data_IF_919666702470
#
_entry.id   IF_919666702470
#
_cell.length_a   1.000
_cell.length_b   1.000
_cell.length_c   1.000
_cell.angle_alpha   90.00
_cell.angle_beta   90.00
_cell.angle_gamma   90.00
#
_symmetry.space_group_name_H-M   'P 1'
#
loop_
_entity.id
_entity.type
_entity.pdbx_description
1 polymer ?
#
# COMPACT_ATOMS: atom_id res chain seq x y z
N UNK A 1 6.74 -10.30 -10.79
CA UNK A 1 7.98 -11.39 -9.69
C UNK A 1 7.92 -10.59 -8.53
N UNK A 2 8.70 -9.64 -8.26
CA UNK A 2 8.50 -9.05 -6.88
C UNK A 2 7.92 -8.37 -6.53
N UNK A 3 6.26 -8.27 -6.76
CA UNK A 3 5.31 -7.92 -5.79
C UNK A 3 4.78 -9.22 -5.31
N UNK A 4 4.19 -10.23 -6.27
CA UNK A 4 4.10 -11.68 -5.73
C UNK A 4 5.00 -12.10 -4.53
N UNK A 5 6.35 -11.94 -5.09
CA UNK A 5 6.91 -12.89 -4.24
C UNK A 5 7.24 -11.96 -2.49
N UNK A 6 7.85 -10.46 -2.60
CA UNK A 6 7.30 -9.81 -1.58
C UNK A 6 5.86 -9.68 -0.85
N UNK A 7 5.07 -9.35 -1.60
CA UNK A 7 3.42 -9.67 -0.94
C UNK A 7 3.61 -10.84 -0.39
N UNK A 8 3.39 -11.99 -1.01
CA UNK A 8 3.82 -13.32 -0.72
C UNK A 8 4.48 -13.81 1.09
N UNK A 9 5.76 -13.09 0.90
CA UNK A 9 6.25 -13.09 2.07
C UNK A 9 5.49 -12.46 2.94
N UNK A 10 4.85 -11.22 2.76
CA UNK A 10 4.17 -10.68 4.24
C UNK A 10 3.16 -11.24 4.44
N UNK A 11 2.33 -12.08 3.69
CA UNK A 11 0.93 -12.99 3.94
C UNK A 11 1.88 -14.11 4.69
N UNK A 12 2.81 -14.29 4.26
CA UNK A 12 3.60 -15.91 5.00
C UNK A 12 3.72 -15.17 6.52
N UNK A 13 4.32 -14.46 6.52
CA UNK A 13 4.94 -13.82 7.85
C UNK A 13 3.62 -13.55 8.39
N UNK A 14 2.63 -13.21 8.10
CA UNK A 14 1.41 -12.44 9.00
C UNK A 14 0.71 -13.88 9.30
N UNK A 15 0.21 -15.21 8.47
CA UNK A 15 -0.16 -16.15 8.84
C UNK A 15 0.87 -16.76 10.05
N UNK A 16 1.95 -16.97 9.97
CA UNK A 16 3.12 -17.67 11.46
C UNK A 16 2.46 -17.10 12.50
N UNK A 17 2.56 -15.65 12.34
CA UNK A 17 2.47 -14.59 13.36
C UNK A 17 1.28 -14.26 14.12
N UNK A 18 -0.32 -14.80 13.58
CA UNK A 18 -1.37 -14.57 13.42
C UNK A 18 -1.84 -14.05 15.33
N UNK A 19 -1.62 -14.98 15.79
CA UNK A 19 -1.83 -14.99 17.14
C UNK A 19 -1.20 -13.81 18.29
N UNK A 20 -0.35 -13.13 17.29
CA UNK A 20 0.88 -12.09 17.70
C UNK A 20 0.28 -10.29 17.30
N UNK A 21 -0.28 -10.84 15.64
CA UNK A 21 -0.48 -9.65 14.88
C UNK A 21 -2.05 -8.78 15.80
N UNK A 22 -1.12 -7.72 15.85
CA UNK A 22 -1.83 -6.39 16.79
C UNK A 22 -2.90 -5.65 15.40
N UNK A 23 -3.87 -5.08 15.90
CA UNK A 23 -5.28 -4.81 15.20
C UNK A 23 -4.51 -3.60 14.06
N UNK A 24 -3.68 -2.68 13.91
CA UNK A 24 -3.31 -2.02 12.82
C UNK A 24 -2.12 -3.14 11.78
N UNK A 25 -1.57 -4.25 12.39
CA UNK A 25 -1.19 -4.89 11.37
C UNK A 25 -1.77 -5.90 10.41
N UNK A 26 -2.95 -5.83 10.82
CA UNK A 26 -4.49 -6.24 9.40
C UNK A 26 -4.35 -5.57 8.09
N UNK A 27 -4.60 -4.15 8.83
CA UNK A 27 -4.22 -3.49 7.21
C UNK A 27 -2.94 -3.70 6.34
N UNK A 28 -1.75 -3.86 7.14
CA UNK A 28 -0.82 -4.27 6.17
C UNK A 28 -0.79 -5.99 5.65
N UNK A 29 -1.75 -6.43 6.24
CA UNK A 29 -2.36 -8.05 5.40
C UNK A 29 -3.39 -7.36 4.54
N UNK A 30 -4.39 -6.51 4.78
CA UNK A 30 -5.31 -6.34 3.57
C UNK A 30 -4.30 -5.98 2.33
N UNK A 31 -3.16 -4.66 2.55
CA UNK A 31 -2.54 -4.23 1.07
C UNK A 31 -1.73 -5.00 0.65
N UNK A 32 -1.05 -6.08 1.45
CA UNK A 32 -0.68 -6.95 0.60
C UNK A 32 -1.46 -8.13 -0.37
N UNK A 33 -2.84 -8.04 0.34
CA UNK A 33 -3.72 -8.77 -0.54
C UNK A 33 -4.24 -7.82 -1.90
N UNK A 34 -4.60 -6.85 -1.76
CA UNK A 34 -4.42 -6.09 -2.99
C UNK A 34 -3.31 -5.63 -4.11
N UNK A 35 -2.65 -5.46 -3.46
CA UNK A 35 -1.03 -5.62 -4.33
C UNK A 35 -0.87 -7.33 -4.98
N UNK A 36 -1.31 -8.01 -4.22
CA UNK A 36 -1.03 -9.83 -5.10
C UNK A 36 -2.35 -9.83 -6.43
N UNK A 37 -3.69 -9.40 -5.69
CA UNK A 37 -4.66 -9.14 -6.53
C UNK A 37 -4.31 -8.18 -7.68
N UNK A 38 -3.89 -6.73 -8.18
CA UNK A 38 -3.35 -6.06 -8.89
C UNK A 38 -2.03 -6.75 -10.00
N UNK A 39 -1.01 -7.37 -9.42
CA UNK A 39 -0.38 -8.20 -9.90
C UNK A 39 -0.46 -9.58 -10.71
N UNK A 40 -1.87 -10.29 -10.03
CA UNK A 40 -1.85 -11.91 -10.74
C UNK A 40 -3.15 -11.28 -11.73
N UNK A 41 -3.90 -10.28 -11.46
CA UNK A 41 -5.22 -10.13 -12.92
C UNK A 41 -4.65 -9.07 -13.53
N UNK A 42 -3.63 -8.14 -13.20
CA UNK A 42 -3.18 -7.14 -14.35
C UNK A 42 -2.07 -7.40 -15.18
N UNK A 43 -0.93 -7.36 -14.71
CA UNK A 43 0.72 -7.82 -14.73
C UNK A 43 0.72 -8.34 -15.98
N UNK A 44 0.19 -10.09 -15.94
CA UNK A 44 0.36 -11.23 -17.50
C UNK A 44 -0.61 -10.65 -18.44
N UNK A 45 -1.60 -10.24 -18.81
CA UNK A 45 -1.91 -9.11 -19.85
C UNK A 45 -1.36 -7.94 -20.18
N UNK A 46 -0.86 -7.33 -19.09
CA UNK A 46 0.20 -6.08 -19.58
C UNK A 46 1.09 -6.55 -20.27
N UNK A 47 1.92 -7.31 -19.82
CA UNK A 47 3.35 -8.01 -19.98
C UNK A 47 3.07 -8.93 -21.71
N UNK A 48 1.84 -9.50 -21.97
CA UNK A 48 1.99 -10.29 -23.21
C UNK A 48 1.83 -8.95 -24.09
N UNK A 49 0.86 -7.85 -23.78
CA UNK A 49 1.01 -6.80 -25.06
C UNK A 49 1.95 -6.03 -25.02
N UNK A 50 2.38 -5.94 -24.32
CA UNK A 50 4.08 -5.36 -24.07
C UNK A 50 4.64 -5.82 -25.22
N UNK A 51 4.81 -7.22 -25.09
CA UNK A 51 5.87 -8.11 -25.86
C UNK A 51 5.19 -7.86 -27.55
N UNK A 52 3.99 -8.06 -27.38
CA UNK A 52 3.14 -7.93 -29.22
C UNK A 52 3.37 -6.14 -29.72
N UNK A 53 3.64 -5.48 -28.51
CA UNK A 53 3.12 -4.20 -29.22
C UNK A 53 2.07 -3.81 -29.35
N UNK A 54 1.03 -4.44 -29.01
CA UNK A 54 -0.40 -4.22 -29.03
C UNK A 54 -1.17 -5.16 -27.70
N UNK A 55 -2.26 -4.64 -27.37
CA UNK A 55 -3.29 -4.59 -26.51
C UNK A 55 -3.82 -5.87 -27.02
N UNK A 56 -3.56 -7.49 -27.05
CA UNK A 56 -4.03 -8.93 -27.11
C UNK A 56 -5.50 -9.42 -26.73
N UNK A 57 -5.77 -8.44 -25.43
CA UNK A 57 -6.93 -9.51 -24.57
C UNK A 57 -8.29 -9.09 -25.12
N UNK A 58 -8.68 -8.33 -26.29
CA UNK A 58 -9.52 -7.94 -26.76
C UNK A 58 -10.20 -6.97 -25.90
N UNK A 59 -12.00 -7.14 -26.12
CA UNK A 59 -12.63 -5.79 -25.65
C UNK A 59 -12.88 -6.62 -24.04
N UNK A 60 -13.42 -7.61 -23.82
CA UNK A 60 -13.81 -8.16 -22.41
C UNK A 60 -12.28 -8.17 -21.51
N UNK A 61 -11.32 -8.59 -22.08
CA UNK A 61 -9.93 -8.96 -21.10
C UNK A 61 -9.53 -7.10 -20.91
N UNK A 62 -9.91 -6.08 -21.65
CA UNK A 62 -10.06 -4.82 -21.42
C UNK A 62 -10.41 -4.03 -20.46
N UNK A 63 -11.96 -4.76 -20.65
CA UNK A 63 -12.79 -4.45 -19.52
C UNK A 63 -12.46 -4.47 -17.97
N UNK A 64 -12.11 -6.19 -18.27
CA UNK A 64 -11.74 -6.71 -16.64
C UNK A 64 -10.23 -6.47 -16.05
N UNK A 65 -9.42 -5.84 -16.69
CA UNK A 65 -7.94 -5.54 -16.86
C UNK A 65 -8.22 -4.01 -15.78
N UNK A 66 -9.25 -2.96 -16.59
CA UNK A 66 -9.25 -1.55 -16.16
C UNK A 66 -10.66 -2.24 -14.75
N UNK A 67 -11.46 -2.87 -14.57
CA UNK A 67 -11.88 -3.06 -13.65
C UNK A 67 -11.19 -3.49 -12.21
N UNK A 68 -10.07 -4.41 -12.81
CA UNK A 68 -9.51 -5.09 -11.94
C UNK A 68 -8.69 -4.08 -11.11
N UNK A 69 -7.75 -3.64 -12.00
CA UNK A 69 -6.79 -2.09 -11.58
C UNK A 69 -7.46 -1.18 -10.65
N UNK A 70 -8.29 -0.67 -11.39
CA UNK A 70 -9.45 0.57 -10.71
C UNK A 70 -9.85 -0.03 -8.86
N UNK A 71 -10.47 -1.42 -8.88
CA UNK A 71 -10.81 -2.22 -7.59
C UNK A 71 -9.66 -1.73 -6.56
N UNK A 72 -8.06 -2.68 -6.95
CA UNK A 72 -7.20 -3.29 -6.37
C UNK A 72 -6.69 -1.08 -5.86
N UNK A 73 -6.50 -0.73 -6.86
CA UNK A 73 -5.88 0.59 -6.66
C UNK A 73 -6.95 1.67 -5.57
N UNK A 74 -8.12 1.29 -5.56
CA UNK A 74 -8.99 2.25 -4.58
C UNK A 74 -8.83 1.21 -3.47
N UNK A 75 -8.87 -0.19 -3.34
CA UNK A 75 -8.13 -0.76 -2.20
C UNK A 75 -7.27 -0.62 -0.99
N UNK A 76 -6.35 0.05 -2.19
CA UNK A 76 -4.83 -0.01 -1.65
C UNK A 76 -5.14 1.37 -1.18
N UNK A 77 -5.48 2.54 -1.86
CA UNK A 77 -5.47 3.93 -1.37
C UNK A 77 -6.20 4.00 0.09
N UNK A 78 -7.57 3.24 0.19
CA UNK A 78 -8.09 3.65 1.25
C UNK A 78 -8.01 2.86 2.75
N UNK A 79 -6.81 1.65 1.89
CA UNK A 79 -6.34 1.02 2.82
C UNK A 79 -5.32 1.90 3.70
N UNK A 80 -4.59 2.18 2.61
CA UNK A 80 -3.37 3.43 3.38
C UNK A 80 -4.12 4.84 3.80
N UNK A 81 -5.11 5.10 3.49
CA UNK A 81 -5.96 6.58 4.12
C UNK A 81 -6.37 6.10 5.74
N UNK A 82 -6.74 4.87 5.79
CA UNK A 82 -7.12 3.72 7.07
C UNK A 82 -5.69 3.99 7.85
N UNK A 83 -5.25 3.33 7.63
CA UNK A 83 -3.72 2.79 8.35
C UNK A 83 -3.14 4.34 8.47
N UNK A 84 -3.28 5.40 7.96
CA UNK A 84 -2.96 7.08 8.25
C UNK A 84 -3.65 7.53 9.52
N UNK A 85 -5.01 7.40 9.63
CA UNK A 85 -5.70 7.93 10.28
C UNK A 85 -5.72 6.84 11.72
N UNK A 86 -5.03 5.22 11.45
CA UNK A 86 -5.15 4.55 12.54
C UNK A 86 -3.83 4.83 13.47
N UNK A 87 -2.91 5.15 13.18
CA UNK A 87 -1.43 5.73 13.11
C UNK A 87 -1.84 7.01 13.74
N UNK A 88 -2.48 7.66 13.37
CA UNK A 88 -2.90 9.28 13.89
C UNK A 88 -3.44 9.10 15.79
N UNK A 89 -4.89 8.10 15.21
CA UNK A 89 -5.47 8.07 16.94
C UNK A 89 -4.34 7.58 17.83
N UNK A 90 -3.63 6.54 16.99
CA UNK A 90 -2.63 5.49 18.42
C UNK A 90 -1.31 6.14 19.02
N UNK A 91 -1.09 7.54 18.24
CA UNK A 91 -0.39 8.41 18.66
C UNK A 91 -0.94 9.89 19.26
N UNK A 92 -1.85 10.31 18.84
CA UNK A 92 -2.60 10.58 19.96
C UNK A 92 -3.15 10.55 21.46
N UNK A 93 -3.48 9.20 21.32
CA UNK A 93 -4.05 8.42 22.51
C UNK A 93 -3.50 8.44 23.69
N UNK A 94 -3.89 9.63 24.90
CA UNK A 94 -3.06 9.25 25.76
C UNK A 94 -3.83 8.07 26.63
N UNK A 95 -2.86 7.69 27.23
CA UNK A 95 -2.64 6.14 27.97
C UNK A 95 -3.66 6.30 29.09
N UNK A 96 -4.38 7.55 29.45
CA UNK A 96 -5.49 7.52 29.96
C UNK A 96 -6.66 6.68 29.47
N UNK A 97 -7.01 7.39 28.07
CA UNK A 97 -8.59 7.27 27.42
C UNK A 97 -8.81 5.98 26.31
N UNK A 98 -7.95 5.74 26.42
CA UNK A 98 -7.62 4.22 25.30
C UNK A 98 -8.32 2.95 24.75
N UNK A 99 -9.53 4.17 24.13
CA UNK A 99 -10.64 3.21 23.28
C UNK A 99 -9.47 2.43 22.15
N UNK A 100 -9.06 1.33 23.04
CA UNK A 100 -8.12 0.45 22.28
C UNK A 100 -9.21 -0.34 20.69
N UNK A 101 -8.37 0.47 19.69
CA UNK A 101 -8.69 -0.08 18.15
C UNK A 101 -8.92 -1.65 18.56
N UNK A 102 -9.72 -2.35 17.83
CA UNK A 102 -9.78 -4.04 17.93
C UNK A 102 -9.68 -4.75 17.07
N UNK A 103 -10.01 -5.58 17.16
CA UNK A 103 -9.18 -6.08 15.79
C UNK A 103 -10.90 -6.42 14.73
N UNK A 104 -11.75 -6.53 15.43
CA UNK A 104 -13.57 -6.35 14.77
C UNK A 104 -13.34 -4.69 14.43
N UNK A 105 -13.27 -3.63 15.22
CA UNK A 105 -13.34 -3.02 14.43
C UNK A 105 -12.49 -2.52 12.94
N UNK A 106 -11.38 -3.44 13.44
CA UNK A 106 -10.51 -3.22 11.53
C UNK A 106 -10.80 -4.01 10.85
N UNK A 107 -11.69 -5.26 11.01
CA UNK A 107 -12.32 -6.32 9.88
C UNK A 107 -13.06 -5.99 9.67
N UNK A 108 -14.22 -4.85 10.15
CA UNK A 108 -15.08 -4.00 9.73
C UNK A 108 -15.15 -3.06 8.63
N UNK A 109 -13.47 -1.89 9.28
CA UNK A 109 -13.08 -1.45 8.10
C UNK A 109 -12.33 -1.64 7.12
N UNK A 110 -12.17 -2.69 7.22
CA UNK A 110 -11.59 -3.84 5.94
C UNK A 110 -12.48 -4.52 5.01
N UNK A 111 -13.75 -4.51 5.53
CA UNK A 111 -15.06 -4.79 4.71
C UNK A 111 -15.51 -3.56 4.13
N UNK A 112 -15.37 -2.88 4.92
CA UNK A 112 -16.35 -1.23 4.23
C UNK A 112 -14.99 -1.02 3.11
N UNK A 113 -13.96 -1.05 3.28
CA UNK A 113 -12.40 -0.96 2.08
C UNK A 113 -12.86 -1.32 1.24
N UNK A 114 -13.13 -2.89 0.90
CA UNK A 114 -13.34 -3.67 0.18
C UNK A 114 -15.10 -3.33 -0.68
N UNK A 115 -15.62 -3.00 -0.24
CA UNK A 115 -17.20 -2.83 -0.44
C UNK A 115 -17.08 -1.67 -1.22
N UNK A 116 -16.39 -0.32 -0.79
CA UNK A 116 -15.96 1.20 -1.48
C UNK A 116 -15.54 0.97 -2.88
N UNK A 117 -14.52 0.13 -2.49
CA UNK A 117 -13.44 0.09 -4.05
C UNK A 117 -14.37 -0.72 -4.80
N UNK A 118 -15.22 -1.74 -4.38
CA UNK A 118 -15.93 -2.60 -5.56
C UNK A 118 -17.13 -2.09 -6.30
N UNK A 119 -18.05 -0.95 -4.91
CA UNK A 119 -18.46 0.01 -5.51
C UNK A 119 -18.16 0.90 -6.57
N UNK A 120 -17.01 1.96 -6.26
CA UNK A 120 -16.31 2.26 -7.96
C UNK A 120 -16.11 1.60 -9.02
N UNK A 121 -15.50 0.41 -8.76
CA UNK A 121 -15.01 -0.50 -9.61
C UNK A 121 -16.91 -0.48 -10.80
N UNK A 122 -17.58 -0.91 -10.14
CA UNK A 122 -18.77 -1.74 -11.24
C UNK A 122 -19.40 -0.42 -11.74
N UNK A 123 -19.22 1.20 -10.75
CA UNK A 123 -20.00 2.13 -11.79
C UNK A 123 -19.38 2.83 -13.24
N UNK A 124 -18.28 2.19 -13.74
CA UNK A 124 -18.48 2.26 -14.92
C UNK A 124 -18.96 1.01 -15.95
N UNK A 125 -19.12 0.03 -15.32
CA UNK A 125 -19.84 -1.16 -16.02
C UNK A 125 -21.32 -0.94 -15.77
N UNK A 126 -22.25 -0.08 -15.17
CA UNK A 126 -23.20 0.43 -15.12
C UNK A 126 -23.88 1.73 -15.73
N UNK A 127 -22.84 2.29 -16.91
CA UNK A 127 -23.13 3.59 -17.10
C UNK A 127 -22.55 4.46 -16.71
N UNK A 128 -21.66 4.91 -15.41
CA UNK A 128 -21.59 5.72 -15.17
C UNK A 128 -20.14 6.00 -14.96
N UNK A 129 -19.60 6.10 -15.63
CA UNK A 129 -18.22 6.11 -16.72
C UNK A 129 -17.82 5.07 -17.65
N UNK A 130 -16.85 5.14 -17.99
CA UNK A 130 -16.28 3.82 -18.77
C UNK A 130 -15.11 3.38 -18.72
N UNK A 131 -14.81 2.23 -19.24
CA UNK A 131 -13.48 1.23 -19.20
C UNK A 131 -12.77 1.39 -20.81
N UNK A 132 -11.33 1.93 -20.77
CA UNK A 132 -11.00 1.70 -22.15
C UNK A 132 -9.49 1.40 -22.61
N UNK A 133 -8.91 1.40 -23.65
CA UNK A 133 -7.84 1.45 -23.90
C UNK A 133 -7.22 2.74 -23.65
N UNK A 134 -5.79 2.43 -22.84
CA UNK A 134 -4.79 3.51 -22.80
C UNK A 134 -3.94 4.47 -24.12
N UNK A 135 -3.73 5.59 -23.92
CA UNK A 135 -2.99 6.13 -25.28
C UNK A 135 -1.80 5.45 -26.01
N UNK A 136 -1.65 4.63 -25.20
CA UNK A 136 -0.32 3.81 -25.50
C UNK A 136 -0.59 2.24 -25.26
N UNK A 137 -1.60 1.76 -25.56
CA UNK A 137 -2.16 0.86 -26.55
C UNK A 137 -1.82 -0.49 -25.97
N UNK A 138 -1.30 -0.96 -25.19
CA UNK A 138 -1.23 -2.10 -24.21
C UNK A 138 -1.55 -2.47 -22.80
N UNK A 139 -2.19 -1.45 -22.43
CA UNK A 139 -3.37 -1.55 -21.22
C UNK A 139 -4.54 -0.99 -21.14
N UNK A 140 -5.62 -1.05 -20.16
CA UNK A 140 -6.75 -0.47 -20.05
C UNK A 140 -6.43 0.21 -18.69
N UNK A 141 -8.03 1.06 -18.63
CA UNK A 141 -8.32 2.18 -17.59
C UNK A 141 -9.52 2.80 -18.12
N UNK A 142 -9.60 3.89 -16.91
CA UNK A 142 -11.24 4.48 -16.85
C UNK A 142 -10.71 5.50 -18.12
N UNK A 143 -11.44 5.39 -19.00
CA UNK A 143 -11.50 6.39 -20.49
C UNK A 143 -11.92 7.65 -19.82
N UNK A 144 -10.35 8.04 -20.04
CA UNK A 144 -9.98 9.86 -19.36
C UNK A 144 -10.71 10.93 -20.80
N UNK A 145 -10.00 10.57 -21.36
CA UNK A 145 -10.06 11.78 -22.68
C UNK A 145 -11.11 10.96 -23.59
N UNK A 146 -11.79 10.06 -23.46
CA UNK A 146 -13.35 10.18 -24.68
C UNK A 146 -14.37 11.10 -23.81
N UNK A 147 -14.19 12.02 -22.83
CA UNK A 147 -15.67 12.44 -22.43
C UNK A 147 -15.39 13.93 -22.40
N UNK A 148 -14.75 14.72 -23.16
CA UNK A 148 -14.87 16.13 -23.14
C UNK A 148 -16.64 16.63 -23.44
N UNK A 149 -17.59 15.86 -23.63
CA UNK A 149 -18.66 15.99 -24.08
C UNK A 149 -19.52 14.86 -23.86
N UNK A 150 -19.34 14.24 -23.02
CA UNK A 150 -20.35 13.61 -21.88
C UNK A 150 -20.42 13.74 -20.57
N UNK A 151 -21.47 14.33 -20.26
CA UNK A 151 -22.01 14.79 -18.82
C UNK A 151 -21.48 13.54 -17.79
N UNK A 152 -22.43 13.07 -17.79
CA UNK A 152 -22.08 11.03 -17.25
C UNK A 152 -20.87 10.94 -16.89
N UNK A 153 -19.64 11.10 -18.15
CA UNK A 153 -18.56 10.43 -17.83
C UNK A 153 -17.44 11.71 -16.94
N UNK A 154 -17.71 12.57 -17.90
CA UNK A 154 -16.75 14.42 -16.62
C UNK A 154 -17.27 14.26 -15.39
N UNK A 155 -18.74 13.84 -14.83
CA UNK A 155 -19.20 13.76 -13.55
C UNK A 155 -18.65 12.42 -13.29
N UNK A 156 -18.61 11.40 -13.57
CA UNK A 156 -17.90 10.23 -12.82
C UNK A 156 -16.51 10.61 -12.71
N UNK A 157 -15.55 11.14 -13.38
CA UNK A 157 -14.09 11.41 -13.16
C UNK A 157 -14.38 12.26 -11.98
N UNK A 158 -14.60 13.50 -12.03
CA UNK A 158 -14.41 14.28 -11.56
C UNK A 158 -14.73 13.87 -9.73
N UNK A 159 -16.14 13.04 -9.71
CA UNK A 159 -16.40 12.55 -8.85
C UNK A 159 -14.97 11.72 -7.55
N UNK A 160 -14.98 10.73 -8.81
CA UNK A 160 -13.91 9.65 -8.90
C UNK A 160 -12.49 10.34 -8.03
N UNK A 161 -12.39 11.38 -8.64
CA UNK A 161 -11.16 11.88 -8.38
C UNK A 161 -10.49 12.26 -7.25
N UNK A 162 -12.16 13.39 -7.06
CA UNK A 162 -12.39 13.87 -5.80
C UNK A 162 -12.30 12.98 -4.36
N UNK A 163 -13.29 12.25 -4.54
CA UNK A 163 -13.75 10.98 -3.01
C UNK A 163 -12.69 9.81 -3.61
N UNK A 164 -12.03 9.33 -4.51
CA UNK A 164 -11.14 8.01 -4.25
C UNK A 164 -9.84 8.20 -4.20
N UNK A 165 -9.38 9.62 -4.61
CA UNK A 165 -8.18 10.18 -5.07
C UNK A 165 -7.30 11.60 -4.14
N UNK A 166 -7.79 12.65 -4.22
CA UNK A 166 -7.57 13.94 -3.46
C UNK A 166 -8.34 13.80 -2.09
N UNK A 167 -9.18 12.97 -1.53
CA UNK A 167 -9.84 13.53 -0.24
C UNK A 167 -9.14 12.31 0.48
N UNK A 168 -8.82 10.72 0.00
CA UNK A 168 -8.00 10.37 0.93
C UNK A 168 -6.66 11.02 1.16
N UNK A 169 -5.58 11.43 -0.52
CA UNK A 169 -4.54 11.61 -0.11
C UNK A 169 -4.33 12.99 0.84
N UNK A 170 -5.30 13.88 0.83
CA UNK A 170 -5.24 15.03 2.04
C UNK A 170 -5.53 14.49 3.48
N UNK A 171 -6.29 13.62 3.80
CA UNK A 171 -6.36 12.73 5.07
C UNK A 171 -5.17 12.09 5.30
N UNK A 172 -4.60 11.30 4.18
CA UNK A 172 -2.78 10.76 4.74
C UNK A 172 -2.50 11.88 4.97
N UNK A 173 -1.76 13.04 4.32
CA UNK A 173 -0.84 14.23 4.86
C UNK A 173 -1.50 14.75 5.86
N UNK A 174 -2.74 15.05 5.94
CA UNK A 174 -3.25 15.63 7.59
C UNK A 174 -2.91 14.84 8.52
N UNK A 175 -3.14 13.90 8.80
CA UNK A 175 -2.89 12.87 9.44
C UNK A 175 -1.42 12.33 10.14
N UNK A 176 -0.60 12.50 8.86
CA UNK A 176 0.68 12.26 8.94
C UNK A 176 1.78 13.59 9.57
N UNK A 177 0.70 15.08 9.52
CA UNK A 177 1.52 15.79 9.75
C UNK A 177 0.93 16.22 10.71
N UNK A 178 -0.13 15.87 11.51
CA UNK A 178 -0.23 15.89 12.98
C UNK A 178 0.65 14.85 13.37
N UNK A 179 0.84 14.12 13.11
CA UNK A 179 1.65 13.34 13.95
C UNK A 179 2.86 13.87 14.08
N UNK A 180 3.44 14.46 13.41
CA UNK A 180 4.69 15.28 13.23
C UNK A 180 5.15 16.25 14.18
N UNK A 181 3.54 17.12 14.14
CA UNK A 181 3.01 18.07 15.17
C UNK A 181 3.57 17.57 16.45
N UNK A 182 2.57 16.65 16.42
CA UNK A 182 2.57 15.68 17.90
C UNK A 182 3.94 15.36 18.65
N UNK A 183 4.56 15.03 17.68
CA UNK A 183 5.90 14.13 17.94
C UNK A 183 7.20 15.62 18.01
N UNK A 184 6.91 16.17 17.76
CA UNK A 184 7.69 17.54 17.21
C UNK A 184 7.31 17.85 19.07
N UNK A 185 6.01 18.61 19.50
CA UNK A 185 5.90 19.06 20.74
C UNK A 185 6.14 18.32 21.72
N UNK A 186 5.81 16.71 21.74
CA UNK A 186 6.43 15.64 22.70
C UNK A 186 8.38 16.40 22.93
N UNK A 187 8.60 16.09 21.58
CA UNK A 187 10.36 16.28 21.82
C UNK A 187 10.52 17.38 22.78
N UNK A 188 10.09 18.59 22.55
CA UNK A 188 10.23 20.05 23.44
C UNK A 188 9.93 19.87 24.96
N UNK A 189 9.01 19.19 25.38
CA UNK A 189 8.46 18.52 26.66
C UNK A 189 9.71 17.53 27.63
N UNK A 190 10.27 16.80 26.66
CA UNK A 190 11.07 16.23 27.24
C UNK A 190 12.63 16.43 27.77
N UNK A 191 12.64 16.67 28.84
CA UNK A 191 14.32 16.80 29.44
C UNK A 191 15.64 16.44 28.86
N UNK A 192 14.88 14.01 29.41
CA UNK A 192 15.94 13.57 29.19
C UNK A 192 15.49 12.71 28.61
N UNK A 193 16.44 12.26 27.56
CA UNK A 193 16.08 11.67 26.58
C UNK A 193 16.02 10.00 26.67
N UNK A 194 16.64 9.50 28.14
CA UNK A 194 17.01 7.85 28.10
C UNK A 194 16.17 7.26 28.81
N UNK A 195 14.77 7.64 28.74
CA UNK A 195 13.82 6.77 29.26
C UNK A 195 12.72 6.30 28.56
N UNK A 196 12.61 6.63 27.10
CA UNK A 196 11.66 5.98 26.26
C UNK A 196 11.92 4.50 26.23
N UNK A 197 10.09 3.76 26.14
CA UNK A 197 10.03 2.54 26.74
C UNK A 197 10.48 2.00 25.02
N UNK A 198 10.64 0.51 25.07
CA UNK A 198 10.96 0.01 24.31
C UNK A 198 9.21 -0.30 23.35
N UNK A 199 7.96 -0.43 23.96
CA UNK A 199 6.81 -0.18 23.14
C UNK A 199 6.79 1.26 22.21
N UNK A 200 6.97 2.38 23.10
CA UNK A 200 6.96 3.68 22.24
C UNK A 200 8.17 3.82 21.00
N UNK A 201 9.38 3.16 21.20
CA UNK A 201 10.36 2.62 19.93
C UNK A 201 9.47 1.71 19.04
N UNK A 202 9.20 0.90 19.24
CA UNK A 202 7.63 0.21 18.06
C UNK A 202 6.66 0.72 18.17
N UNK A 203 6.36 1.44 18.46
CA UNK A 203 4.94 1.88 17.71
C UNK A 203 5.52 2.93 16.71
N UNK A 204 6.85 4.40 17.34
CA UNK A 204 7.59 5.12 16.04
C UNK A 204 8.06 4.54 14.50
N UNK A 205 8.26 3.18 14.74
CA UNK A 205 8.65 2.79 13.90
C UNK A 205 8.06 1.58 12.91
N UNK A 206 7.01 1.46 13.58
CA UNK A 206 5.09 0.93 13.24
C UNK A 206 4.81 2.44 11.79
N UNK A 207 4.90 3.29 12.93
CA UNK A 207 4.11 4.59 11.90
C UNK A 207 5.39 5.26 10.98
N UNK A 208 6.43 5.40 11.29
CA UNK A 208 7.69 5.51 10.40
C UNK A 208 7.02 4.26 8.81
N UNK A 209 7.37 2.95 9.08
CA UNK A 209 6.65 1.83 8.07
C UNK A 209 5.59 2.50 7.33
N UNK A 210 4.37 3.21 8.25
CA UNK A 210 3.43 3.70 7.26
C UNK A 210 3.78 4.82 6.61
N UNK A 211 3.90 5.76 7.07
CA UNK A 211 4.40 7.01 6.78
C UNK A 211 5.41 6.92 5.35
N UNK A 212 6.34 6.10 5.25
CA UNK A 212 7.10 5.27 3.96
C UNK A 212 6.45 4.42 3.00
N UNK A 213 5.44 4.09 3.32
CA UNK A 213 4.25 2.99 2.56
C UNK A 213 3.57 3.91 1.76
N UNK A 214 3.05 4.76 2.46
CA UNK A 214 1.70 6.17 2.19
C UNK A 214 2.72 7.20 0.86
N UNK A 215 3.92 7.60 1.58
CA UNK A 215 4.50 8.22 0.99
C UNK A 215 5.03 7.59 -0.75
N UNK A 216 5.59 6.47 -0.48
CA UNK A 216 5.86 5.86 -1.65
C UNK A 216 4.47 5.31 -2.94
N UNK A 217 3.64 5.12 -2.08
CA UNK A 217 2.10 4.96 -3.03
C UNK A 217 2.18 5.99 -3.77
N UNK A 218 1.86 7.48 -3.15
CA UNK A 218 1.70 8.61 -2.95
C UNK A 218 2.73 9.43 -4.38
N UNK A 219 3.68 9.36 -4.26
CA UNK A 219 4.50 10.07 -4.72
C UNK A 219 4.29 9.07 -6.49
N UNK A 220 4.50 7.72 -6.20
CA UNK A 220 4.14 6.86 -7.41
C UNK A 220 3.03 7.29 -8.29
N UNK A 221 1.86 7.22 -8.09
CA UNK A 221 0.75 7.58 -8.40
C UNK A 221 0.29 8.82 -8.60
N UNK A 222 0.70 10.02 -8.27
CA UNK A 222 0.74 11.53 -8.69
C UNK A 222 0.94 11.61 -10.22
N UNK A 223 2.30 11.21 -10.45
CA UNK A 223 2.19 11.93 -12.28
C UNK A 223 1.19 11.05 -12.64
N UNK A 224 0.78 9.81 -12.51
CA UNK A 224 -0.45 9.54 -13.64
C UNK A 224 -1.58 9.77 -13.50
N UNK A 225 -2.17 10.27 -12.21
CA UNK A 225 -3.32 11.08 -11.43
C UNK A 225 -3.14 12.07 -12.35
N UNK A 226 -2.18 12.84 -12.40
CA UNK A 226 -1.82 14.21 -12.61
C UNK A 226 -1.97 14.23 -14.32
N UNK A 227 -1.33 13.52 -15.21
CA UNK A 227 -1.61 13.13 -16.59
C UNK A 227 -2.62 13.14 -17.04
N UNK A 228 -3.40 11.76 -16.20
CA UNK A 228 -4.54 11.37 -16.38
C UNK A 228 -5.46 12.20 -16.58
N UNK A 229 -5.78 13.51 -15.43
CA UNK A 229 -6.17 14.20 -15.26
C UNK A 229 -6.46 15.37 -15.92
N UNK A 230 -5.15 15.47 -16.93
CA UNK A 230 -4.91 16.35 -17.48
C UNK A 230 -5.54 16.45 -18.64
N UNK A 231 -5.78 15.35 -19.50
CA UNK A 231 -6.17 14.93 -20.88
C UNK A 231 -7.35 14.80 -20.94
N UNK A 232 -8.63 15.25 -19.39
CA UNK A 232 -9.63 15.79 -19.63
C UNK A 232 -9.79 16.87 -20.74
N UNK A 233 -9.06 17.76 -19.83
CA UNK A 233 -8.66 19.19 -20.94
C UNK A 233 -8.26 19.26 -21.83
N UNK A 234 -7.18 18.76 -22.47
CA UNK A 234 -6.55 18.85 -23.54
C UNK A 234 -6.62 17.84 -24.54
N UNK A 235 -7.14 18.32 -25.77
CA UNK A 235 -7.25 17.18 -26.77
C UNK A 235 -6.43 16.01 -27.25
N UNK A 236 -6.71 15.40 -26.86
CA UNK A 236 -5.60 13.67 -26.78
C UNK A 236 -4.69 13.67 -28.08
N UNK A 237 -4.74 14.21 -28.78
CA UNK A 237 -3.95 14.13 -30.28
C UNK A 237 -2.56 14.88 -29.97
N UNK A 238 -2.02 15.62 -28.49
CA UNK A 238 -1.00 15.80 -28.49
C UNK A 238 -0.16 15.44 -26.86
N UNK A 239 -0.32 14.45 -26.72
CA UNK A 239 0.03 13.79 -25.72
C UNK A 239 1.16 12.43 -26.09
N UNK A 240 2.05 12.22 -26.17
CA UNK A 240 3.35 11.61 -26.72
C UNK A 240 2.91 10.53 -25.92
N UNK A 241 3.03 9.11 -26.06
CA UNK A 241 3.14 7.59 -25.59
C UNK A 241 3.76 7.88 -24.55
N UNK A 242 5.13 7.89 -24.20
CA UNK A 242 6.01 8.28 -23.67
C UNK A 242 5.65 9.19 -22.11
N UNK A 243 4.59 10.00 -22.11
CA UNK A 243 4.33 11.24 -21.30
C UNK A 243 3.15 10.01 -20.81
N UNK A 244 2.32 9.24 -21.09
CA UNK A 244 1.44 8.81 -20.48
C UNK A 244 2.04 7.16 -19.86
N UNK A 245 2.94 6.49 -20.69
CA UNK A 245 3.50 5.50 -20.49
C UNK A 245 4.14 5.14 -19.05
N UNK A 246 5.35 6.31 -18.85
CA UNK A 246 6.42 6.11 -17.66
C UNK A 246 5.47 6.39 -16.38
N UNK A 247 4.64 7.24 -16.47
CA UNK A 247 3.61 7.32 -15.29
C UNK A 247 3.22 6.17 -14.85
N UNK A 248 2.39 5.18 -15.76
CA UNK A 248 1.39 4.06 -15.46
C UNK A 248 2.17 3.43 -14.99
N UNK A 249 3.34 2.91 -15.49
CA UNK A 249 4.58 1.95 -15.24
C UNK A 249 5.05 2.22 -13.34
N UNK A 250 5.30 3.41 -13.02
CA UNK A 250 5.76 4.01 -11.91
C UNK A 250 4.53 4.00 -11.43
N UNK A 251 3.37 4.37 -11.23
CA UNK A 251 2.35 3.92 -10.41
C UNK A 251 2.20 2.40 -10.24
N UNK A 252 2.24 1.69 -11.39
CA UNK A 252 1.65 0.41 -10.85
C UNK A 252 3.20 -0.64 -10.42
N UNK A 253 4.56 -0.25 -10.51
CA UNK A 253 5.59 -0.69 -9.65
C UNK A 253 5.07 -0.19 -8.01
N UNK A 254 4.36 0.68 -7.60
CA UNK A 254 4.43 1.10 -6.09
C UNK A 254 4.41 -0.40 -5.24
N UNK A 255 3.47 -1.04 -5.99
CA UNK A 255 2.75 -2.54 -5.21
C UNK A 255 4.29 -3.46 -4.94
N UNK A 256 5.38 -3.12 -5.42
CA UNK A 256 6.30 -3.89 -5.12
C UNK A 256 7.37 -2.96 -4.03
N UNK A 257 7.09 -1.93 -3.75
CA UNK A 257 7.90 -1.11 -2.64
C UNK A 257 7.76 -1.80 -1.01
N UNK A 258 6.53 -1.66 -0.79
CA UNK A 258 6.12 -1.99 0.31
C UNK A 258 6.40 -3.29 0.72
N UNK A 259 6.60 -4.71 0.45
CA UNK A 259 7.91 -5.44 0.63
C UNK A 259 9.34 -4.59 1.07
N UNK A 260 10.08 -4.26 0.41
CA UNK A 260 10.74 -4.04 0.01
C UNK A 260 11.26 -2.89 1.16
N UNK A 261 10.14 -1.65 1.78
CA UNK A 261 10.18 -1.28 3.10
C UNK A 261 9.99 -2.00 4.45
N UNK A 262 9.19 -3.30 4.24
CA UNK A 262 9.05 -4.25 5.36
C UNK A 262 10.09 -4.46 5.38
N UNK A 263 10.83 -4.83 4.87
CA UNK A 263 12.27 -5.80 4.53
C UNK A 263 13.13 -4.88 5.56
N UNK A 264 13.41 -3.52 4.90
CA UNK A 264 14.99 -2.87 5.42
C UNK A 264 14.18 -2.56 6.83
N UNK A 265 12.81 -2.38 7.25
CA UNK A 265 12.86 -1.34 8.18
C UNK A 265 12.57 -2.51 9.77
N UNK A 266 11.47 -3.60 8.87
CA UNK A 266 10.75 -4.47 9.86
C UNK A 266 12.20 -5.07 10.22
N UNK A 267 12.81 -5.91 11.40
CA UNK A 267 13.48 -6.87 12.10
C UNK A 267 12.98 -8.06 11.79
N UNK A 268 11.61 -7.85 12.26
CA UNK A 268 10.80 -9.29 12.74
C UNK A 268 10.44 -9.79 11.34
N UNK A 269 10.05 -9.29 10.43
CA UNK A 269 9.82 -10.03 9.10
C UNK A 269 11.22 -10.25 8.30
N UNK A 270 12.46 -9.26 8.76
CA UNK A 270 13.71 -9.93 7.73
C UNK A 270 13.81 -11.71 8.86
N UNK A 271 13.50 -12.06 9.96
CA UNK A 271 13.91 -12.79 10.59
C UNK A 271 12.98 -13.96 10.15
N UNK A 272 11.64 -13.86 9.71
CA UNK A 272 10.42 -14.71 9.42
C UNK A 272 10.43 -15.35 8.11
N UNK A 273 11.40 -14.14 7.52
CA UNK A 273 11.69 -14.30 5.56
C UNK A 273 12.90 -15.02 5.34
N UNK A 274 13.77 -15.15 6.16
CA UNK A 274 15.28 -15.99 6.50
C UNK A 274 14.75 -17.48 6.79
N UNK A 275 14.13 -17.30 7.91
CA UNK A 275 13.28 -18.52 8.13
C UNK A 275 12.57 -19.31 7.31
N UNK A 276 12.03 -18.92 6.27
CA UNK A 276 11.20 -19.20 4.85
C UNK A 276 12.14 -19.50 3.91
N UNK A 277 13.20 -19.04 3.95
CA UNK A 277 14.74 -19.13 2.60
C UNK A 277 15.33 -20.71 3.39
N UNK A 278 15.29 -20.32 4.75
CA UNK A 278 16.00 -21.81 5.01
C UNK A 278 15.16 -23.11 5.09
N UNK A 279 13.84 -23.14 5.30
CA UNK A 279 12.70 -24.22 5.16
C UNK A 279 12.72 -24.87 3.48
N UNK A 280 13.16 -23.25 2.46
CA UNK A 280 13.29 -24.13 0.89
C UNK A 280 14.43 -24.02 0.65
N UNK A 281 15.95 -24.53 1.35
CA UNK A 281 16.91 -24.65 1.42
C UNK A 281 17.70 -24.08 0.49
N UNK A 282 18.01 -22.68 1.34
CA UNK A 282 19.34 -22.07 1.38
C UNK A 282 19.89 -21.72 3.01
N UNK A 283 20.61 -22.61 3.41
CA UNK A 283 21.28 -22.84 4.93
C UNK A 283 22.34 -21.60 4.46
N UNK A 284 22.14 -20.36 5.18
CA UNK A 284 23.08 -19.42 5.19
C UNK A 284 23.34 -19.60 6.91
N UNK A 285 24.65 -19.98 7.31
CA UNK A 285 25.07 -20.36 8.68
C UNK A 285 25.66 -18.81 8.77
N UNK A 286 25.09 -18.25 9.32
CA UNK A 286 25.71 -17.06 10.87
C UNK A 286 25.73 -16.98 11.72
N UNK A 287 27.04 -17.40 12.16
CA UNK A 287 27.04 -17.30 13.47
C UNK A 287 26.67 -16.27 14.38
N UNK A 288 25.96 -16.61 15.67
CA UNK A 288 25.65 -15.79 16.57
C UNK A 288 26.34 -15.94 17.54
N UNK A 289 27.51 -15.20 17.72
CA UNK A 289 28.72 -15.11 19.20
C UNK A 289 27.22 -14.62 20.07
N UNK A 290 27.09 -15.97 21.05
CA UNK A 290 26.58 -15.66 22.59
C UNK A 290 27.71 -15.21 23.27
N UNK A 291 27.96 -14.21 23.71
CA UNK A 291 28.68 -13.60 25.09
C UNK A 291 27.78 -13.77 26.12
N UNK A 292 27.70 -15.31 26.33
CA UNK A 292 27.33 -15.81 27.84
C UNK A 292 28.60 -15.68 28.59
N UNK A 293 28.10 -14.68 29.59
CA UNK A 293 28.60 -14.44 30.93
C UNK A 293 29.38 -15.94 31.62
N UNK A 294 30.64 -16.06 31.80
CA UNK A 294 31.14 -17.10 32.51
C UNK A 294 30.75 -16.95 34.29
N UNK A 295 30.09 -17.63 34.55
CA UNK A 295 29.98 -18.06 36.21
C UNK A 295 30.48 -19.69 36.37
N UNK A 296 31.39 -19.55 37.09
CA UNK A 296 32.45 -20.88 37.80
C UNK A 296 31.48 -21.46 38.88
N UNK A 297 30.50 -22.42 39.14
CA UNK A 297 29.97 -22.85 39.91
C UNK A 297 30.90 -23.48 40.91
N UNK A 298 30.98 -23.13 42.19
CA UNK A 298 31.71 -24.08 43.17
C UNK A 298 32.59 -25.82 43.07
N UNK A 299 33.26 -25.67 43.78
CA UNK A 299 34.11 -27.02 45.03
C UNK A 299 35.56 -27.07 44.60
N UNK A 300 36.52 -26.83 46.28
CA UNK A 300 36.68 -27.93 47.26
C UNK A 300 36.81 -27.24 48.57
N UNK A 301 36.62 -27.45 49.83
CA UNK A 301 36.92 -28.24 50.64
C UNK A 301 38.44 -28.58 50.37
N UNK A 302 39.44 -28.72 51.67
CA UNK A 302 40.78 -28.76 51.95
C UNK A 302 41.51 -27.33 52.45
#
# INVERSE_FOLDING_TARGET
ILTILGNSAVLATAVKRSSLLKSPELLTVNLAVADIGMALSMYPLAIASAWNHAWLGGDASCIYYALMGFLFGVCSMMTLCAMAVIRFLVTNSSKSNSNKITKNTVCILIAFIWLYSLLWAILPLVGWGYYGPEPFGISCTIAWSKFHNSSNGFSFILTMFLLCTVLPALTIVACYLGIAWKVHKAYQEIQNIDRIPNAAKLEKKLTLMAVLISVAFLSSWTPYAAASFWSIFNSSDSLQPVVTLLPCLFAKSSTAYNPFIYYVFSKTFRCEVRKLQCCCGWRVHYFSSDNSVENPVSMWSG
#
